data_IF_288627668225
#
_entry.id   IF_288627668225
#
_cell.length_a   1.000
_cell.length_b   1.000
_cell.length_c   1.000
_cell.angle_alpha   90.00
_cell.angle_beta   90.00
_cell.angle_gamma   90.00
#
_symmetry.space_group_name_H-M   'P 1'
#
loop_
_entity.id
_entity.type
_entity.pdbx_description
1 polymer ?
#
# COMPACT_ATOMS: atom_id res chain seq x y z
N UNK A 1 -8.90 -30.80 18.29
CA UNK A 1 -9.45 -29.58 18.34
C UNK A 1 -8.97 -28.90 16.95
N UNK A 2 -9.63 -28.10 16.23
CA UNK A 2 -8.52 -27.42 15.10
C UNK A 2 -8.28 -26.07 15.71
N UNK A 3 -6.85 -25.77 15.51
CA UNK A 3 -5.89 -24.75 16.03
C UNK A 3 -5.26 -23.95 14.72
N UNK A 4 -6.43 -22.35 14.97
CA UNK A 4 -6.23 -21.36 14.14
C UNK A 4 -4.08 -21.20 14.11
N UNK A 5 -4.14 -21.44 12.54
CA UNK A 5 -2.59 -20.74 12.17
C UNK A 5 -2.48 -19.22 12.56
N UNK A 6 -1.06 -18.79 13.18
CA UNK A 6 -0.72 -17.88 13.74
C UNK A 6 -0.46 -16.42 12.38
N UNK A 7 0.14 -17.04 11.59
CA UNK A 7 0.68 -16.29 10.28
C UNK A 7 -0.66 -16.01 9.46
N UNK A 8 -1.32 -17.32 8.76
CA UNK A 8 -2.19 -17.00 8.59
C UNK A 8 -3.57 -17.32 9.00
N UNK A 9 -4.18 -16.88 9.60
CA UNK A 9 -5.51 -16.69 10.35
C UNK A 9 -7.43 -17.15 10.08
N UNK A 10 -6.61 -16.99 8.44
CA UNK A 10 -7.75 -17.98 7.76
C UNK A 10 -7.60 -19.33 7.50
N UNK A 11 -6.82 -20.03 8.02
CA UNK A 11 -6.36 -21.35 7.94
C UNK A 11 -6.55 -22.28 9.10
N UNK A 12 -6.55 -23.00 9.30
CA UNK A 12 -6.94 -23.97 10.86
C UNK A 12 -5.95 -25.32 10.35
N UNK A 13 -5.34 -26.02 11.60
CA UNK A 13 -4.69 -27.30 11.46
C UNK A 13 -6.23 -28.16 12.37
N UNK A 14 -6.35 -28.93 11.58
CA UNK A 14 -7.23 -30.13 11.28
C UNK A 14 -6.92 -31.61 12.06
N UNK A 15 -6.80 -31.59 13.37
CA UNK A 15 -6.12 -33.26 14.38
C UNK A 15 -5.75 -34.50 13.03
N UNK A 16 -4.99 -35.43 12.98
CA UNK A 16 -5.57 -36.32 12.47
C UNK A 16 -6.43 -37.45 12.58
N UNK A 17 -7.18 -37.61 11.71
CA UNK A 17 -8.13 -38.75 11.95
C UNK A 17 -8.19 -40.01 12.54
N UNK A 18 -6.70 -40.57 12.99
CA UNK A 18 -5.86 -41.53 13.85
C UNK A 18 -4.16 -41.17 13.76
N UNK A 19 -3.12 -42.20 14.24
CA UNK A 19 -2.19 -41.73 15.07
C UNK A 19 -0.99 -41.85 13.04
N UNK A 20 -1.45 -42.56 12.19
CA UNK A 20 -0.84 -42.39 11.08
C UNK A 20 -1.62 -41.63 10.01
N UNK A 21 -2.36 -41.02 10.10
CA UNK A 21 -2.89 -40.17 9.27
C UNK A 21 -2.34 -38.79 8.94
N UNK A 22 -2.11 -38.44 8.33
CA UNK A 22 -1.42 -36.94 8.19
C UNK A 22 -2.29 -36.01 8.67
N UNK A 23 -1.89 -34.73 9.01
CA UNK A 23 -3.37 -33.63 9.60
C UNK A 23 -3.13 -32.52 8.68
N UNK A 24 -4.91 -32.66 8.46
CA UNK A 24 -5.25 -31.82 7.18
C UNK A 24 -5.08 -30.57 7.70
N UNK A 25 -4.75 -29.55 6.81
CA UNK A 25 -4.95 -28.17 6.75
C UNK A 25 -5.93 -27.55 6.10
N UNK A 26 -7.20 -26.90 6.97
CA UNK A 26 -7.96 -26.44 5.76
C UNK A 26 -8.32 -24.83 5.95
N UNK A 27 -8.96 -24.11 5.22
CA UNK A 27 -9.64 -22.80 5.42
C UNK A 27 -10.62 -22.59 5.67
N UNK A 28 -11.31 -21.19 6.02
CA UNK A 28 -12.21 -20.60 6.45
C UNK A 28 -13.38 -21.60 6.52
N UNK A 29 -14.12 -22.13 5.01
CA UNK A 29 -14.86 -23.25 4.83
C UNK A 29 -14.76 -24.48 4.85
N UNK A 30 -13.54 -24.95 5.55
CA UNK A 30 -13.31 -26.65 6.02
C UNK A 30 -12.81 -26.94 4.68
N UNK A 31 -12.33 -26.46 3.67
CA UNK A 31 -11.90 -27.78 2.55
C UNK A 31 -10.60 -27.53 2.62
N UNK A 32 -10.32 -28.64 2.81
CA UNK A 32 -8.63 -29.21 2.84
C UNK A 32 -7.87 -28.89 2.02
N UNK A 33 -7.04 -27.86 2.07
CA UNK A 33 -6.27 -26.92 1.26
C UNK A 33 -4.46 -27.55 1.82
N UNK A 34 -4.25 -28.83 2.13
CA UNK A 34 -3.12 -29.10 2.10
C UNK A 34 -2.93 -29.54 3.64
N UNK A 35 -1.71 -30.25 3.79
CA UNK A 35 -1.58 -31.70 4.64
C UNK A 35 0.20 -31.18 5.31
N UNK A 36 0.12 -31.88 6.52
CA UNK A 36 1.19 -31.89 7.62
C UNK A 36 1.58 -33.76 7.74
N UNK A 37 2.79 -33.92 7.26
CA UNK A 37 3.03 -35.13 7.53
C UNK A 37 4.36 -35.33 8.79
N UNK A 38 3.96 -36.19 9.69
CA UNK A 38 5.18 -36.80 10.59
C UNK A 38 5.72 -37.37 10.15
N UNK A 39 7.44 -36.61 10.00
CA UNK A 39 8.65 -37.26 9.34
C UNK A 39 9.82 -37.48 10.25
N UNK A 40 10.36 -38.54 10.48
CA UNK A 40 11.32 -38.72 11.22
C UNK A 40 11.74 -37.81 12.50
N UNK A 41 11.00 -37.03 13.30
CA UNK A 41 11.49 -36.41 13.96
C UNK A 41 11.06 -34.56 14.04
N UNK A 42 10.22 -34.43 13.10
CA UNK A 42 9.72 -33.32 12.81
C UNK A 42 8.34 -33.47 11.98
N UNK A 43 8.65 -32.39 11.54
CA UNK A 43 7.22 -32.09 10.62
C UNK A 43 6.75 -30.99 9.12
N UNK A 44 6.45 -31.88 8.54
CA UNK A 44 6.43 -30.79 7.03
C UNK A 44 5.02 -30.66 6.50
N UNK A 45 5.08 -29.44 6.13
CA UNK A 45 3.45 -29.51 5.42
C UNK A 45 3.95 -29.30 4.04
N UNK A 46 2.86 -29.80 3.22
CA UNK A 46 2.47 -30.02 1.76
C UNK A 46 1.45 -29.61 1.58
N UNK A 47 1.07 -29.39 -0.16
CA UNK A 47 0.12 -28.70 -0.74
C UNK A 47 0.40 -29.40 -2.11
N UNK A 48 -0.54 -30.37 -2.81
CA UNK A 48 0.06 -30.92 -3.81
C UNK A 48 1.43 -31.74 -3.65
N UNK A 49 2.23 -31.80 -4.47
CA UNK A 49 3.70 -32.28 -4.71
C UNK A 49 4.67 -31.42 -3.84
N UNK A 50 4.28 -30.35 -3.61
CA UNK A 50 5.51 -29.37 -2.87
C UNK A 50 5.69 -29.55 -1.49
N UNK A 51 6.66 -29.47 -1.12
CA UNK A 51 6.31 -29.78 0.46
C UNK A 51 7.75 -28.69 1.27
N UNK A 52 7.27 -28.31 2.41
CA UNK A 52 8.09 -27.37 3.02
C UNK A 52 9.46 -27.63 3.72
N UNK A 53 10.05 -27.11 4.51
CA UNK A 53 10.97 -27.65 5.54
C UNK A 53 11.23 -28.11 6.59
N UNK A 54 11.53 -29.13 6.80
CA UNK A 54 11.63 -29.65 8.03
C UNK A 54 11.17 -28.96 9.43
N UNK A 55 10.01 -28.93 10.27
CA UNK A 55 9.88 -27.89 11.07
C UNK A 55 9.36 -28.73 12.56
N UNK A 56 10.25 -28.27 13.83
CA UNK A 56 9.87 -28.62 14.70
C UNK A 56 8.58 -28.91 15.92
N UNK A 57 7.44 -28.01 15.26
CA UNK A 57 6.46 -27.60 15.32
C UNK A 57 5.33 -28.47 14.07
N UNK A 58 4.09 -29.01 14.24
CA UNK A 58 3.27 -29.25 13.26
C UNK A 58 2.20 -27.93 12.89
N UNK A 59 2.04 -27.12 13.44
CA UNK A 59 1.60 -25.50 13.43
C UNK A 59 2.14 -24.86 12.68
N UNK A 60 3.72 -24.49 12.56
CA UNK A 60 4.71 -24.07 11.80
C UNK A 60 4.48 -24.71 11.19
N UNK A 61 4.54 -26.10 10.65
CA UNK A 61 4.66 -27.27 9.21
C UNK A 61 3.35 -26.72 8.71
N UNK A 62 1.83 -26.72 8.93
CA UNK A 62 0.39 -26.52 8.56
C UNK A 62 1.19 -24.89 7.78
N UNK A 63 1.63 -23.76 8.34
CA UNK A 63 1.68 -22.31 7.97
C UNK A 63 2.76 -22.61 6.46
N UNK A 64 3.66 -23.51 6.25
CA UNK A 64 4.57 -23.84 5.09
C UNK A 64 3.26 -23.96 3.97
N UNK A 65 2.60 -25.22 4.49
CA UNK A 65 1.11 -25.60 3.61
C UNK A 65 0.62 -24.51 3.49
N UNK A 66 -0.36 -23.55 3.89
CA UNK A 66 -1.00 -22.59 3.22
C UNK A 66 -0.41 -21.80 2.80
N UNK A 67 0.82 -21.49 3.00
CA UNK A 67 1.83 -20.62 2.08
C UNK A 67 1.74 -21.11 0.64
N UNK A 68 1.88 -22.58 0.63
CA UNK A 68 1.46 -23.37 -1.30
C UNK A 68 0.74 -22.98 -1.25
N UNK A 69 -0.56 -22.83 -0.70
CA UNK A 69 -1.98 -22.89 -1.05
C UNK A 69 -1.81 -21.57 -1.59
N UNK A 70 -1.48 -20.53 -1.25
CA UNK A 70 -1.91 -18.99 -1.29
C UNK A 70 -1.21 -19.19 -2.79
N UNK A 71 -0.24 -19.68 -2.79
CA UNK A 71 1.17 -19.27 -3.96
C UNK A 71 0.40 -20.01 -5.34
N UNK A 72 -0.68 -21.02 -5.43
CA UNK A 72 -0.80 -21.51 -6.19
C UNK A 72 -2.43 -20.90 -6.48
N UNK A 73 -3.47 -20.58 -5.34
CA UNK A 73 -4.70 -20.69 -5.41
C UNK A 73 -5.23 -19.25 -5.15
N UNK A 74 -4.19 -18.04 -4.65
CA UNK A 74 -4.51 -17.13 -4.02
C UNK A 74 -5.31 -17.19 -2.72
N UNK A 75 -4.79 -15.98 -1.96
CA UNK A 75 -5.54 -15.60 -0.56
C UNK A 75 -6.91 -15.67 -0.59
N UNK A 76 -7.55 -16.51 0.58
CA UNK A 76 -8.64 -16.12 0.75
C UNK A 76 -9.90 -14.82 0.71
N UNK A 77 -10.81 -14.90 0.11
CA UNK A 77 -11.60 -13.33 0.37
C UNK A 77 -11.54 -12.55 1.26
N UNK A 78 -11.81 -12.91 2.48
CA UNK A 78 -11.66 -11.93 3.90
C UNK A 78 -10.17 -11.35 3.69
N UNK A 79 -9.30 -12.14 3.05
CA UNK A 79 -7.91 -11.23 2.84
C UNK A 79 -7.81 -10.22 2.32
N UNK A 80 -9.16 -9.91 1.58
CA UNK A 80 -8.55 -8.30 0.61
C UNK A 80 -9.33 -7.35 1.02
N UNK A 81 -9.17 -7.06 2.36
CA UNK A 81 -9.31 -6.02 3.38
C UNK A 81 -8.40 -4.99 2.85
N UNK A 82 -8.97 -3.76 2.98
CA UNK A 82 -7.91 -3.05 3.02
C UNK A 82 -7.37 -2.39 4.16
N UNK A 83 -5.95 -2.14 4.17
CA UNK A 83 -5.09 -1.74 5.34
C UNK A 83 -5.49 -0.63 5.73
N UNK A 84 -5.43 -1.11 7.61
CA UNK A 84 -6.29 0.15 8.14
C UNK A 84 -5.27 1.40 8.76
N UNK A 85 -4.17 1.08 8.30
CA UNK A 85 -3.78 2.50 8.03
C UNK A 85 -1.76 2.41 7.10
N UNK A 86 -2.12 3.59 6.31
CA UNK A 86 -0.52 3.58 5.82
C UNK A 86 0.61 2.42 6.42
N UNK A 87 0.97 2.69 7.71
CA UNK A 87 2.19 2.06 8.61
C UNK A 87 1.88 0.78 8.18
N UNK A 88 0.71 -0.45 8.50
CA UNK A 88 0.18 -1.75 8.43
C UNK A 88 0.36 -1.96 6.47
N UNK A 89 0.19 -1.05 6.11
CA UNK A 89 0.54 -1.22 4.46
C UNK A 89 2.15 -1.79 4.55
N UNK A 90 3.04 -0.72 4.98
CA UNK A 90 4.27 -0.34 4.51
C UNK A 90 5.04 -1.73 5.80
N UNK A 91 4.60 -2.17 6.75
CA UNK A 91 4.85 -3.20 7.50
C UNK A 91 4.53 -4.40 6.71
N UNK A 92 3.53 -4.92 6.48
CA UNK A 92 2.99 -5.68 5.32
C UNK A 92 4.22 -5.86 4.49
N UNK A 93 4.17 -4.71 3.44
CA UNK A 93 5.10 -4.84 2.59
C UNK A 93 6.73 -4.83 2.32
N UNK A 94 6.84 -4.38 4.14
CA UNK A 94 8.27 -4.76 4.04
C UNK A 94 9.45 -5.72 4.53
N UNK A 95 8.18 -7.21 4.86
CA UNK A 95 8.99 -8.25 4.85
C UNK A 95 8.82 -9.22 3.52
N UNK A 96 8.53 -8.11 1.98
CA UNK A 96 8.66 -9.24 0.89
C UNK A 96 10.13 -8.86 0.68
N UNK A 97 10.72 -7.97 0.98
CA UNK A 97 12.16 -8.09 0.35
C UNK A 97 13.38 -8.70 1.49
N UNK A 98 12.40 -9.08 2.47
CA UNK A 98 13.47 -9.74 3.59
C UNK A 98 13.65 -11.32 2.86
N UNK A 99 12.68 -11.62 2.34
CA UNK A 99 12.92 -12.86 0.92
C UNK A 99 14.35 -13.10 -0.16
N UNK A 100 14.84 -11.71 0.19
CA UNK A 100 15.75 -11.64 -0.56
C UNK A 100 16.75 -12.60 -0.73
N UNK A 101 17.63 -12.70 0.62
CA UNK A 101 18.62 -13.78 0.68
C UNK A 101 17.94 -15.26 0.61
N UNK A 102 17.14 -15.91 1.02
CA UNK A 102 16.36 -16.80 1.00
C UNK A 102 16.52 -17.55 -0.26
N UNK A 103 15.61 -16.77 -1.58
CA UNK A 103 16.18 -16.58 -2.80
C UNK A 103 17.59 -17.08 -3.12
N UNK A 104 18.67 -16.43 -3.09
CA UNK A 104 20.15 -15.91 -3.65
C UNK A 104 19.98 -17.26 -3.15
N UNK A 105 20.34 -17.49 -2.04
CA UNK A 105 20.92 -18.78 -1.25
C UNK A 105 19.81 -20.72 -1.56
N UNK A 106 18.95 -20.31 -2.30
CA UNK A 106 18.49 -21.17 -3.02
C UNK A 106 18.46 -21.45 -4.43
N UNK A 107 18.65 -20.13 -4.58
CA UNK A 107 19.36 -19.96 -6.36
C UNK A 107 20.72 -20.67 -6.64
N UNK A 108 21.75 -20.07 -5.80
CA UNK A 108 22.77 -20.71 -5.42
C UNK A 108 23.21 -22.31 -5.59
N UNK A 109 22.12 -22.88 -4.67
CA UNK A 109 22.34 -24.14 -5.11
C UNK A 109 21.83 -24.73 -6.12
N UNK A 110 20.24 -24.61 -6.35
CA UNK A 110 19.90 -24.88 -7.69
C UNK A 110 20.58 -25.00 -9.31
N UNK A 111 21.14 -24.04 -9.32
CA UNK A 111 21.66 -23.42 -10.30
C UNK A 111 23.45 -23.03 -10.20
N UNK A 112 23.65 -23.44 -9.14
CA UNK A 112 25.05 -23.06 -9.02
C UNK A 112 25.86 -21.74 -9.59
N UNK A 113 26.74 -21.56 -10.53
CA UNK A 113 27.74 -20.84 -10.62
C UNK A 113 26.25 -19.78 -12.19
N UNK A 114 25.58 -20.29 -12.26
CA UNK A 114 24.39 -19.67 -13.19
C UNK A 114 23.26 -19.04 -12.64
N UNK A 115 23.10 -19.19 -11.49
CA UNK A 115 22.40 -18.57 -10.76
C UNK A 115 21.65 -17.11 -10.83
N UNK A 116 22.83 -16.10 -11.25
CA UNK A 116 22.44 -14.77 -11.79
C UNK A 116 22.45 -14.25 -13.02
N UNK A 117 22.45 -15.94 -13.56
CA UNK A 117 22.78 -15.75 -15.02
C UNK A 117 21.04 -16.27 -15.38
N UNK A 118 20.49 -16.39 -14.80
CA UNK A 118 18.66 -17.17 -14.26
C UNK A 118 17.55 -16.10 -14.52
N UNK A 119 17.05 -16.15 -15.85
CA UNK A 119 16.21 -14.71 -16.12
C UNK A 119 15.27 -14.32 -15.09
N UNK A 120 14.46 -15.58 -14.75
CA UNK A 120 13.30 -15.19 -13.63
C UNK A 120 14.27 -14.91 -12.31
N UNK A 121 15.57 -15.38 -11.75
CA UNK A 121 15.87 -14.94 -10.62
C UNK A 121 16.40 -13.58 -10.43
N UNK A 122 17.19 -13.17 -11.58
CA UNK A 122 17.68 -11.72 -12.05
C UNK A 122 16.19 -10.98 -11.18
N UNK A 123 14.92 -11.10 -12.67
CA UNK A 123 14.19 -10.35 -12.75
C UNK A 123 13.53 -10.49 -10.94
N UNK A 124 13.65 -11.34 -10.72
CA UNK A 124 12.35 -10.96 -8.69
C UNK A 124 13.67 -10.74 -8.21
N UNK A 125 14.95 -10.18 -7.97
CA UNK A 125 15.87 -9.80 -7.12
C UNK A 125 15.63 -8.21 -7.54
N UNK A 126 15.86 -7.80 -8.94
CA UNK A 126 15.50 -6.84 -9.43
C UNK A 126 14.32 -5.48 -9.00
N UNK A 127 13.15 -6.55 -9.00
CA UNK A 127 11.42 -6.05 -8.53
C UNK A 127 11.72 -6.43 -7.04
N UNK A 128 12.73 -6.79 -5.86
CA UNK A 128 12.76 -6.99 -4.80
C UNK A 128 13.12 -5.42 -4.49
N UNK A 129 14.50 -5.10 -5.38
CA UNK A 129 14.87 -3.83 -5.06
C UNK A 129 14.31 -2.63 -5.22
N UNK A 130 13.08 -2.48 -6.57
CA UNK A 130 12.30 -2.01 -6.68
C UNK A 130 11.37 -1.54 -5.64
N UNK A 131 10.69 -2.42 -4.89
CA UNK A 131 10.04 -2.62 -4.17
C UNK A 131 10.57 -1.71 -2.36
N UNK A 132 11.82 -1.97 -2.21
CA UNK A 132 12.49 -1.21 -1.03
C UNK A 132 12.72 0.39 -1.90
N UNK A 133 12.85 0.30 -2.80
CA UNK A 133 12.78 2.32 -2.85
C UNK A 133 11.90 2.76 -2.89
N UNK A 134 10.75 1.79 -3.38
CA UNK A 134 9.39 2.64 -3.32
C UNK A 134 8.58 2.07 -2.21
N UNK A 135 9.40 1.89 -1.16
CA UNK A 135 8.55 1.40 0.43
C UNK A 135 7.82 2.63 1.00
N UNK A 136 8.08 3.90 0.50
CA UNK A 136 7.42 5.00 1.22
C UNK A 136 6.45 5.85 0.23
N UNK A 137 6.48 5.30 -1.12
CA UNK A 137 5.43 5.60 -2.41
C UNK A 137 3.58 5.12 -1.11
N UNK A 138 3.95 4.39 -0.63
CA UNK A 138 2.53 3.99 0.63
C UNK A 138 2.23 4.62 1.33
N UNK A 139 1.81 5.41 0.70
CA UNK A 139 1.75 7.08 1.46
C UNK A 139 0.44 7.87 0.47
N UNK A 140 -0.06 7.85 -0.43
CA UNK A 140 -1.12 7.92 -1.26
C UNK A 140 -1.79 6.94 -1.79
N UNK A 141 -2.97 6.92 -2.46
CA UNK A 141 -3.94 5.89 -3.23
C UNK A 141 -2.98 5.24 -4.40
N UNK A 142 -2.53 6.31 -5.26
CA UNK A 142 -1.55 6.64 -6.41
C UNK A 142 -0.32 5.69 -5.84
N UNK A 143 0.15 5.84 -5.20
CA UNK A 143 1.66 5.06 -4.54
C UNK A 143 1.09 3.50 -3.97
N UNK A 144 -0.28 3.65 -3.24
CA UNK A 144 -0.60 1.93 -3.12
C UNK A 144 -0.46 1.00 -4.54
N UNK A 145 -1.10 1.72 -5.41
CA UNK A 145 -1.41 1.31 -7.17
C UNK A 145 -0.08 0.99 -7.32
N UNK A 146 0.86 2.16 -7.44
CA UNK A 146 2.46 1.94 -8.06
C UNK A 146 3.09 0.89 -7.25
N UNK A 147 3.02 0.40 -6.15
CA UNK A 147 3.48 -0.47 -5.31
C UNK A 147 2.82 -2.03 -5.33
N UNK A 148 2.03 -2.01 -5.58
CA UNK A 148 1.16 -2.92 -5.98
C UNK A 148 1.58 -3.69 -7.57
N UNK A 149 1.86 -2.62 -8.32
CA UNK A 149 2.08 -3.31 -10.12
C UNK A 149 3.49 -3.74 -9.65
N UNK A 150 4.54 -2.87 -8.74
CA UNK A 150 5.98 -3.26 -8.26
C UNK A 150 5.76 -4.86 -7.99
N UNK A 151 4.62 -5.27 -7.18
CA UNK A 151 4.53 -6.62 -6.57
C UNK A 151 4.46 -7.28 -7.69
N UNK A 152 3.70 -7.30 -9.10
CA UNK A 152 3.51 -7.72 -9.89
C UNK A 152 4.69 -8.15 -10.74
N UNK A 153 5.72 -7.54 -10.64
CA UNK A 153 6.94 -7.50 -11.43
C UNK A 153 7.92 -8.70 -10.95
N UNK A 154 7.55 -8.84 -9.83
CA UNK A 154 8.70 -9.77 -8.78
C UNK A 154 7.02 -11.28 -8.73
N UNK A 155 5.79 -11.07 -8.68
CA UNK A 155 5.09 -12.46 -9.00
C UNK A 155 5.18 -12.94 -10.23
N UNK A 156 5.04 -12.51 -11.22
CA UNK A 156 5.49 -13.41 -12.58
C UNK A 156 6.36 -13.73 -12.72
N UNK A 157 7.85 -13.52 -12.63
CA UNK A 157 9.00 -14.20 -12.82
C UNK A 157 8.84 -15.53 -11.74
N UNK A 158 8.58 -15.43 -10.33
CA UNK A 158 8.06 -16.03 -9.50
C UNK A 158 7.51 -17.45 -9.59
N UNK A 159 6.25 -17.17 -10.13
CA UNK A 159 5.29 -18.16 -10.75
C UNK A 159 5.99 -18.50 -11.92
N UNK A 160 6.61 -18.26 -12.75
CA UNK A 160 7.25 -18.87 -14.25
C UNK A 160 8.46 -19.99 -13.43
N UNK A 161 8.84 -19.09 -12.72
CA UNK A 161 9.93 -19.78 -12.26
C UNK A 161 9.35 -21.39 -11.41
N UNK A 162 8.72 -20.80 -10.63
CA UNK A 162 7.79 -22.28 -9.98
C UNK A 162 7.26 -22.92 -10.38
N UNK A 163 6.57 -22.59 -11.94
CA UNK A 163 6.17 -23.30 -12.96
C UNK A 163 7.07 -24.25 -13.88
N UNK A 164 8.28 -23.91 -14.53
CA UNK A 164 9.33 -24.67 -14.84
C UNK A 164 10.30 -25.32 -13.88
N UNK A 165 10.49 -24.91 -12.61
CA UNK A 165 11.19 -25.64 -11.77
C UNK A 165 10.97 -27.32 -11.43
N UNK A 166 12.16 -27.83 -12.14
CA UNK A 166 11.61 -29.59 -11.79
C UNK A 166 12.61 -29.86 -11.43
N UNK A 167 12.76 -31.82 -10.53
CA UNK A 167 13.81 -32.14 -10.16
C UNK A 167 14.01 -31.45 -8.57
N UNK A 168 15.49 -31.35 -8.41
CA UNK A 168 16.29 -30.95 -7.97
C UNK A 168 16.50 -29.25 -7.58
N UNK A 169 16.05 -28.98 -8.95
CA UNK A 169 15.96 -27.47 -8.72
C UNK A 169 15.05 -27.00 -8.57
N UNK A 170 13.57 -27.50 -8.34
CA UNK A 170 12.41 -27.79 -7.67
C UNK A 170 12.64 -27.95 -5.54
N UNK A 171 13.20 -28.52 -5.55
CA UNK A 171 13.50 -29.32 -4.30
C UNK A 171 13.45 -27.91 -3.97
N UNK A 172 15.31 -27.05 -4.38
CA UNK A 172 15.37 -25.94 -3.47
C UNK A 172 14.60 -24.63 -3.73
N UNK A 173 13.77 -24.64 -4.65
CA UNK A 173 13.27 -23.15 -4.70
C UNK A 173 11.52 -23.45 -5.04
N UNK A 174 11.29 -24.44 -4.77
CA UNK A 174 9.80 -24.52 -3.94
C UNK A 174 9.29 -23.72 -3.24
N UNK A 175 9.54 -24.09 -1.80
CA UNK A 175 9.51 -23.53 -1.26
C UNK A 175 9.80 -21.73 -0.45
N UNK A 176 11.06 -20.95 -1.47
CA UNK A 176 10.87 -19.63 -1.29
C UNK A 176 10.07 -19.02 -2.38
N UNK A 177 9.89 -19.52 -3.56
CA UNK A 177 9.18 -19.30 -4.40
C UNK A 177 7.92 -19.31 -4.16
N UNK A 178 7.29 -20.21 -3.19
CA UNK A 178 5.70 -20.00 -3.10
C UNK A 178 5.74 -19.38 -1.60
N UNK A 179 6.39 -18.95 -0.78
CA UNK A 179 6.78 -17.75 0.48
C UNK A 179 6.53 -16.44 -0.14
N UNK A 180 7.04 -16.12 -1.50
CA UNK A 180 7.45 -15.23 -1.95
C UNK A 180 6.22 -14.50 -2.67
N UNK A 181 5.64 -15.71 -3.22
CA UNK A 181 4.25 -15.36 -4.17
C UNK A 181 3.28 -15.20 -3.21
N UNK A 182 3.26 -15.95 -2.03
CA UNK A 182 2.27 -15.71 -0.52
C UNK A 182 2.09 -14.42 -0.25
N UNK A 183 3.33 -14.00 0.40
CA UNK A 183 3.53 -12.55 0.93
C UNK A 183 3.21 -11.70 -0.52
N UNK A 184 3.41 -11.67 -1.85
CA UNK A 184 3.13 -10.67 -2.98
C UNK A 184 1.40 -10.72 -3.27
N UNK A 185 0.89 -12.16 -2.83
CA UNK A 185 -0.05 -11.98 -3.81
C UNK A 185 -1.64 -11.24 -2.32
N UNK A 186 -0.92 -11.68 -1.00
CA UNK A 186 -2.12 -10.64 0.17
C UNK A 186 -1.33 -9.62 0.17
N UNK A 187 0.02 -9.23 -0.19
CA UNK A 187 0.25 -7.76 -0.13
C UNK A 187 -0.61 -6.81 -1.27
N UNK A 188 -0.58 -7.50 -2.55
CA UNK A 188 -1.22 -6.53 -3.43
C UNK A 188 -2.86 -6.42 -4.02
N UNK A 189 -3.21 -7.50 -3.33
CA UNK A 189 -4.82 -7.61 -3.22
C UNK A 189 -5.14 -6.29 -2.04
N UNK A 190 -4.71 -6.40 -0.76
CA UNK A 190 -4.52 -5.65 -0.43
C UNK A 190 -4.62 -4.06 -0.11
N UNK A 191 -3.53 -3.89 -1.19
CA UNK A 191 -2.94 -2.74 -1.92
C UNK A 191 -3.64 -1.90 -3.23
N UNK A 192 -4.61 -2.95 -3.51
CA UNK A 192 -5.38 -2.69 -4.59
C UNK A 192 -7.07 -2.62 -3.83
N UNK A 193 -7.39 -2.70 -2.76
CA UNK A 193 -8.48 -2.31 -1.80
C UNK A 193 -8.14 -1.07 -0.95
N UNK A 194 -7.03 -1.35 -0.86
CA UNK A 194 -6.48 0.32 0.22
C UNK A 194 -6.42 1.60 -1.23
N UNK A 195 -6.40 1.12 -2.23
CA UNK A 195 -6.82 2.06 -3.42
C UNK A 195 -7.56 2.84 -3.66
N UNK A 196 -9.08 1.57 -3.39
CA UNK A 196 -10.07 1.88 -3.47
C UNK A 196 -10.52 2.65 -2.37
N UNK A 197 -10.82 1.79 -1.44
CA UNK A 197 -11.44 2.56 -0.43
C UNK A 197 -10.23 2.85 0.86
N UNK A 198 -9.08 3.79 0.82
CA UNK A 198 -8.57 4.67 1.36
C UNK A 198 -9.15 4.59 3.29
N UNK A 199 -7.96 4.00 4.05
CA UNK A 199 -8.23 4.98 5.49
C UNK A 199 -7.71 6.26 5.13
N UNK A 200 -8.00 7.02 6.44
CA UNK A 200 -8.05 8.50 6.84
C UNK A 200 -7.04 8.95 6.69
N UNK A 201 -5.92 7.47 6.81
CA UNK A 201 -4.46 8.67 6.99
C UNK A 201 -3.90 8.37 5.74
N UNK A 202 -4.29 7.91 4.44
CA UNK A 202 -3.87 8.14 3.31
C UNK A 202 -4.91 9.27 2.42
N UNK A 203 -5.73 9.69 3.05
CA UNK A 203 -6.66 11.00 2.63
C UNK A 203 -6.71 12.30 3.56
N UNK A 204 -7.07 13.49 2.92
CA UNK A 204 -6.95 14.23 3.64
C UNK A 204 -5.19 15.08 3.57
N UNK A 205 -5.24 16.06 4.78
CA UNK A 205 -3.80 16.64 4.66
C UNK A 205 -2.05 15.34 5.14
N UNK A 206 -1.45 15.91 4.79
CA UNK A 206 -0.47 15.05 5.28
C UNK A 206 -0.23 15.23 6.60
N UNK A 207 0.22 13.89 7.41
CA UNK A 207 0.13 13.96 8.52
C UNK A 207 1.67 13.98 9.66
N UNK A 208 2.70 14.44 8.76
CA UNK A 208 3.81 15.52 9.29
C UNK A 208 4.61 15.61 7.59
N UNK A 209 5.58 17.01 7.51
CA UNK A 209 6.52 17.57 7.01
C UNK A 209 6.76 15.82 6.05
N UNK A 210 7.79 15.41 6.47
CA UNK A 210 8.13 13.93 5.99
C UNK A 210 7.91 13.49 5.15
N UNK A 211 6.30 13.36 5.37
CA UNK A 211 5.31 12.25 4.51
C UNK A 211 4.97 12.81 3.58
N UNK A 212 4.63 14.59 2.83
CA UNK A 212 4.45 15.26 1.53
C UNK A 212 5.99 15.00 0.94
N UNK A 213 7.22 15.29 1.97
CA UNK A 213 8.36 15.46 0.43
C UNK A 213 8.27 13.51 0.15
N UNK A 214 8.30 12.61 1.20
CA UNK A 214 8.09 11.33 0.07
C UNK A 214 7.17 10.89 -1.03
N UNK A 215 6.35 11.74 -0.61
CA UNK A 215 5.16 11.69 -1.87
C UNK A 215 5.45 12.34 -3.05
N UNK A 216 6.03 14.08 -2.71
CA UNK A 216 6.47 14.59 -3.53
C UNK A 216 8.30 13.27 -4.61
N UNK A 217 8.79 12.96 -3.81
CA UNK A 217 9.81 12.03 -3.91
C UNK A 217 9.18 10.92 -4.89
N UNK A 218 8.39 10.28 -4.61
CA UNK A 218 7.56 9.21 -5.47
C UNK A 218 7.13 10.02 -6.69
N UNK A 219 6.57 11.25 -6.97
CA UNK A 219 6.17 11.48 -7.89
C UNK A 219 7.53 11.88 -9.22
N UNK A 220 8.58 12.43 -8.46
CA UNK A 220 9.57 12.79 -9.28
C UNK A 220 10.45 11.25 -9.84
N UNK A 221 10.03 10.07 -8.79
CA UNK A 221 10.84 9.27 -9.40
C UNK A 221 9.71 8.47 -10.46
N UNK A 222 8.55 8.70 -10.16
CA UNK A 222 7.88 7.95 -11.56
C UNK A 222 8.38 8.89 -12.49
N UNK A 223 8.22 10.39 -12.70
CA UNK A 223 8.43 10.82 -13.72
C UNK A 223 9.87 10.47 -14.85
N UNK A 224 11.05 9.98 -13.74
CA UNK A 224 12.21 9.28 -14.06
C UNK A 224 12.39 8.03 -14.81
N UNK A 225 11.29 7.62 -14.21
CA UNK A 225 10.94 6.36 -14.90
C UNK A 225 9.99 6.28 -16.18
N UNK A 226 9.18 7.26 -16.11
CA UNK A 226 8.74 7.83 -17.50
C UNK A 226 9.58 7.72 -18.80
N UNK A 227 10.69 8.91 -18.29
CA UNK A 227 12.03 8.82 -18.79
C UNK A 227 12.74 8.20 -19.45
N UNK A 228 13.38 7.14 -18.39
CA UNK A 228 13.97 6.05 -18.88
C UNK A 228 13.20 5.05 -19.63
N UNK A 229 12.31 4.81 -19.70
CA UNK A 229 11.50 3.99 -20.56
C UNK A 229 11.28 4.88 -21.87
N UNK A 230 11.09 6.30 -22.09
CA UNK A 230 10.45 6.88 -23.55
C UNK A 230 12.07 6.94 -24.03
N UNK A 231 13.54 7.01 -23.44
CA UNK A 231 14.18 6.72 -24.07
C UNK A 231 15.14 5.74 -24.51
N UNK A 232 14.38 4.61 -23.74
CA UNK A 232 14.90 3.16 -24.21
C UNK A 232 14.12 3.01 -25.88
N UNK A 233 12.77 3.42 -26.21
CA UNK A 233 12.45 3.33 -27.50
C UNK A 233 12.97 3.74 -28.39
N UNK A 234 13.50 2.85 -29.18
CA UNK A 234 13.79 3.63 -30.67
C UNK A 234 12.92 4.65 -31.53
N UNK A 235 11.87 4.81 -31.81
CA UNK A 235 11.20 5.81 -31.66
C UNK A 235 10.15 5.95 -31.44
N UNK A 236 9.54 7.33 -31.24
CA UNK A 236 8.51 7.68 -30.52
C UNK A 236 7.88 8.36 -31.57
N UNK A 237 6.12 8.29 -31.74
CA UNK A 237 5.53 9.40 -32.42
C UNK A 237 5.74 10.93 -32.06
N UNK A 238 5.48 11.90 -33.18
CA UNK A 238 6.31 13.06 -32.74
C UNK A 238 5.14 13.90 -31.82
N UNK A 239 3.82 13.17 -31.74
CA UNK A 239 2.92 13.79 -30.40
C UNK A 239 3.50 13.16 -29.09
N UNK A 240 3.98 12.21 -29.09
CA UNK A 240 4.75 11.86 -27.90
C UNK A 240 5.75 12.21 -27.45
N UNK A 241 6.61 12.31 -28.39
CA UNK A 241 8.01 13.44 -28.11
C UNK A 241 7.82 14.73 -27.52
N UNK A 242 6.36 15.59 -28.13
CA UNK A 242 5.82 16.85 -27.60
C UNK A 242 5.19 16.38 -26.35
N UNK A 243 4.79 15.41 -26.22
CA UNK A 243 3.56 15.62 -24.87
C UNK A 243 5.03 14.60 -23.89
N UNK A 244 5.94 14.84 -23.98
CA UNK A 244 7.31 14.60 -22.98
C UNK A 244 8.06 15.41 -23.15
N UNK A 245 8.25 16.34 -23.74
CA UNK A 245 8.59 17.77 -24.02
C UNK A 245 7.64 18.32 -22.67
N UNK A 246 6.42 18.58 -22.72
CA UNK A 246 5.49 19.25 -21.55
C UNK A 246 5.55 18.63 -20.57
N UNK A 247 5.92 17.47 -20.30
CA UNK A 247 5.80 16.42 -19.18
C UNK A 247 7.26 17.33 -18.43
N UNK A 248 8.89 17.09 -19.02
CA UNK A 248 10.04 17.83 -18.76
C UNK A 248 10.07 19.01 -18.29
N UNK A 249 9.21 20.27 -18.78
CA UNK A 249 8.85 21.69 -18.48
C UNK A 249 8.17 21.47 -17.06
N UNK A 250 6.84 20.46 -17.32
CA UNK A 250 6.23 20.51 -15.67
C UNK A 250 7.03 19.81 -14.71
N UNK A 251 7.89 18.96 -14.84
CA UNK A 251 9.13 18.45 -14.15
C UNK A 251 9.90 19.44 -13.11
N UNK A 252 10.35 20.20 -14.12
CA UNK A 252 11.00 21.17 -14.00
C UNK A 252 10.75 22.28 -12.59
N UNK A 253 9.52 22.52 -12.70
CA UNK A 253 8.89 23.08 -11.66
C UNK A 253 8.72 22.95 -10.26
N UNK A 254 8.68 21.45 -10.05
CA UNK A 254 8.54 21.06 -8.90
C UNK A 254 9.62 21.53 -8.16
N UNK A 255 9.19 21.65 -6.76
CA UNK A 255 10.20 22.27 -5.80
C UNK A 255 11.65 21.10 -5.84
N UNK A 256 12.91 21.47 -5.15
CA UNK A 256 13.79 20.79 -4.40
C UNK A 256 14.19 20.75 -3.29
N UNK A 257 12.99 21.48 -2.51
CA UNK A 257 13.16 21.28 -0.82
C UNK A 257 11.98 20.67 -0.17
N UNK A 258 11.75 21.39 0.69
CA UNK A 258 10.63 20.75 1.82
C UNK A 258 9.29 21.12 1.40
N UNK A 259 8.29 20.36 0.85
CA UNK A 259 6.89 21.03 -0.31
C UNK A 259 5.97 21.30 1.06
N UNK A 260 6.16 20.93 2.37
CA UNK A 260 5.37 21.38 3.52
C UNK A 260 6.00 21.79 4.79
N UNK A 261 6.30 22.66 4.22
CA UNK A 261 6.74 23.43 5.66
C UNK A 261 6.12 24.25 6.24
N UNK A 262 5.47 25.16 4.90
CA UNK A 262 4.14 26.19 5.22
C UNK A 262 3.54 26.42 4.41
N UNK A 263 2.45 27.10 4.28
CA UNK A 263 1.12 27.10 3.75
C UNK A 263 1.25 27.45 2.16
N UNK A 264 2.23 28.89 1.98
CA UNK A 264 2.58 29.00 0.77
C UNK A 264 3.72 27.88 0.34
N UNK A 265 4.57 27.35 0.67
CA UNK A 265 5.27 25.82 0.29
C UNK A 265 4.44 24.88 -0.26
N UNK A 266 3.04 24.63 0.28
CA UNK A 266 2.23 22.99 -0.07
C UNK A 266 1.83 24.14 -1.22
N UNK A 267 1.13 24.75 -1.26
CA UNK A 267 0.24 25.81 -2.38
C UNK A 267 1.40 25.41 -3.95
N UNK A 268 2.41 26.45 -4.09
CA UNK A 268 3.22 26.29 -4.98
C UNK A 268 3.72 24.85 -5.78
N UNK A 269 4.03 23.96 -4.43
CA UNK A 269 3.60 22.19 -4.24
C UNK A 269 2.82 22.00 -5.02
N UNK A 270 1.53 21.97 -4.68
CA UNK A 270 0.19 21.66 -5.02
C UNK A 270 -0.08 21.82 -6.60
N UNK A 271 0.36 23.37 -6.69
CA UNK A 271 -0.14 23.53 -8.37
C UNK A 271 1.05 22.99 -9.34
N UNK A 272 2.75 23.17 -8.88
CA UNK A 272 3.13 22.64 -9.91
C UNK A 272 2.70 20.78 -9.93
N UNK A 273 2.32 19.62 -8.92
CA UNK A 273 2.12 18.95 -9.36
C UNK A 273 0.73 18.72 -10.09
N UNK A 274 -0.36 19.93 -9.93
CA UNK A 274 -1.09 19.66 -11.06
C UNK A 274 -1.09 19.72 -11.77
N UNK A 275 -0.07 21.13 -12.46
CA UNK A 275 0.93 20.88 -13.44
C UNK A 275 1.52 19.45 -14.43
N UNK A 276 2.40 18.84 -13.48
CA UNK A 276 2.65 17.32 -13.96
C UNK A 276 1.54 16.79 -13.81
N UNK A 277 0.42 16.69 -13.13
CA UNK A 277 -0.30 15.48 -13.29
C UNK A 277 -1.50 15.88 -14.44
N UNK A 278 -1.63 17.20 -15.41
CA UNK A 278 -2.40 17.42 -16.51
C UNK A 278 -0.80 17.28 -18.06
N UNK A 279 0.10 17.28 -17.45
CA UNK A 279 1.25 16.96 -18.54
C UNK A 279 1.47 15.18 -18.65
N UNK A 280 1.14 14.47 -17.16
CA UNK A 280 1.54 12.96 -17.87
C UNK A 280 0.42 12.64 -18.11
N UNK A 281 -1.12 13.32 -18.05
CA UNK A 281 -2.20 13.01 -18.76
C UNK A 281 -2.06 13.12 -20.44
N UNK A 282 -1.57 13.81 -20.75
CA UNK A 282 -1.79 14.67 -22.37
C UNK A 282 -0.55 13.54 -22.68
N UNK A 283 0.40 13.03 -21.68
CA UNK A 283 1.44 12.18 -22.10
C UNK A 283 0.56 10.77 -22.28
N UNK A 284 0.07 10.31 -21.59
CA UNK A 284 -0.69 9.13 -21.33
C UNK A 284 -1.87 8.99 -22.52
N UNK A 285 -2.77 10.35 -23.08
CA UNK A 285 -3.95 10.30 -24.00
C UNK A 285 -2.70 10.66 -25.00
N UNK A 286 -1.37 10.65 -25.57
CA UNK A 286 -0.58 10.79 -26.83
C UNK A 286 0.52 9.87 -27.02
N UNK A 287 0.36 8.71 -25.90
CA UNK A 287 1.75 7.37 -25.95
C UNK A 287 0.83 6.33 -26.77
N UNK A 288 1.10 5.86 -28.17
CA UNK A 288 0.72 5.14 -28.85
C UNK A 288 0.97 3.43 -28.02
N UNK A 289 0.30 2.52 -28.47
CA UNK A 289 -0.18 1.44 -27.84
C UNK A 289 1.13 0.54 -27.90
N UNK A 290 2.16 0.79 -28.74
CA UNK A 290 3.92 0.82 -29.29
C UNK A 290 4.59 0.59 -27.90
N UNK A 291 4.25 1.71 -27.07
CA UNK A 291 4.82 2.32 -25.83
C UNK A 291 3.91 1.73 -24.62
N UNK A 292 3.31 0.53 -24.48
CA UNK A 292 2.37 0.61 -23.38
C UNK A 292 2.97 0.66 -21.71
N UNK A 293 4.41 0.77 -21.44
CA UNK A 293 4.81 0.92 -20.05
C UNK A 293 5.05 2.70 -20.04
N UNK A 294 5.03 3.21 -20.97
CA UNK A 294 5.25 4.69 -20.85
C UNK A 294 3.81 4.79 -21.32
N UNK A 295 2.94 4.31 -21.33
CA UNK A 295 1.37 4.81 -21.42
C UNK A 295 0.78 4.27 -19.96
N UNK A 296 1.14 3.41 -18.84
CA UNK A 296 0.81 2.42 -17.85
C UNK A 296 1.54 3.84 -16.59
N UNK A 297 2.80 4.06 -16.70
CA UNK A 297 3.77 4.61 -16.05
C UNK A 297 2.97 6.39 -15.80
N UNK A 298 2.80 6.93 -17.20
CA UNK A 298 1.91 7.90 -17.50
C UNK A 298 0.91 8.27 -16.51
N UNK A 299 0.08 7.58 -16.65
CA UNK A 299 -1.33 7.40 -15.71
C UNK A 299 -0.63 7.08 -13.95
N UNK A 300 0.11 6.83 -13.94
CA UNK A 300 0.49 5.89 -12.53
C UNK A 300 1.11 7.57 -12.09
N UNK A 301 2.01 8.05 -13.11
CA UNK A 301 2.46 9.51 -12.68
C UNK A 301 0.96 10.30 -12.85
N UNK A 302 0.23 10.52 -13.28
CA UNK A 302 -0.92 11.29 -13.15
C UNK A 302 -2.09 11.20 -11.60
N UNK A 303 -1.93 9.82 -11.47
CA UNK A 303 -2.46 9.53 -10.29
C UNK A 303 -1.85 10.21 -9.07
N UNK A 304 -0.19 9.67 -8.83
CA UNK A 304 0.81 10.44 -7.64
C UNK A 304 0.65 11.93 -7.73
N UNK A 305 0.78 12.33 -8.87
CA UNK A 305 0.86 13.68 -8.87
C UNK A 305 -0.40 14.72 -8.35
N UNK A 306 -1.62 14.20 -8.90
CA UNK A 306 -3.65 14.89 -8.81
C UNK A 306 -3.30 14.21 -7.09
N UNK A 307 -2.95 13.23 -6.61
CA UNK A 307 -3.30 12.83 -4.92
C UNK A 307 -2.67 13.96 -4.50
N UNK A 308 -1.02 13.84 -4.47
CA UNK A 308 -0.30 14.29 -3.34
C UNK A 308 -0.58 15.90 -3.53
N UNK A 309 -0.94 16.24 -5.14
CA UNK A 309 -1.41 17.95 -4.75
C UNK A 309 -2.89 18.39 -4.08
N UNK A 310 -4.01 17.52 -4.14
CA UNK A 310 -4.92 17.64 -3.20
C UNK A 310 -4.57 17.61 -1.59
N UNK A 311 -3.44 16.38 -1.60
CA UNK A 311 -3.38 16.50 0.46
C UNK A 311 -2.43 17.62 0.60
N UNK A 312 -1.72 18.54 -0.48
CA UNK A 312 -1.07 19.52 -0.19
C UNK A 312 -1.76 20.70 -0.18
N UNK A 313 -3.18 20.75 -0.54
CA UNK A 313 -3.96 21.72 -0.63
C UNK A 313 -4.44 21.75 0.64
N UNK A 314 -5.13 20.16 0.52
CA UNK A 314 -5.55 20.03 2.58
C UNK A 314 -4.48 20.44 3.57
N UNK A 315 -3.07 19.73 3.66
CA UNK A 315 -2.24 20.54 4.31
C UNK A 315 -2.33 22.03 4.63
N UNK A 316 -2.26 22.94 3.17
CA UNK A 316 -2.35 24.18 3.38
C UNK A 316 -3.49 24.71 3.77
N UNK A 317 -4.68 24.38 4.11
CA UNK A 317 -5.54 24.80 5.03
C UNK A 317 -5.85 24.41 6.25
N UNK A 318 -4.94 23.51 6.79
CA UNK A 318 -4.65 22.80 7.75
C UNK A 318 -4.06 24.10 8.94
N UNK A 319 -2.73 24.24 8.22
CA UNK A 319 -1.74 24.88 8.25
C UNK A 319 -2.09 26.77 8.80
N UNK A 320 -3.12 26.83 7.55
CA UNK A 320 -4.16 28.20 8.17
C UNK A 320 -5.07 28.15 9.49
N UNK A 321 -5.43 26.82 9.88
CA UNK A 321 -6.07 26.74 10.97
C UNK A 321 -5.09 26.33 12.66
N UNK A 322 -3.99 25.77 11.84
CA UNK A 322 -3.12 25.76 13.29
C UNK A 322 -2.75 26.49 14.41
N UNK A 323 -2.59 27.87 14.06
CA UNK A 323 -2.68 29.26 14.68
C UNK A 323 -4.05 29.33 15.73
N UNK A 324 -5.12 28.67 15.63
CA UNK A 324 -6.17 28.67 16.60
C UNK A 324 -6.10 26.95 17.17
N UNK A 325 -5.35 25.99 16.95
CA UNK A 325 -5.17 24.85 17.72
C UNK A 325 -3.76 25.13 18.25
N UNK A 326 -3.08 25.90 18.01
CA UNK A 326 -1.76 25.72 18.31
C UNK A 326 -0.78 24.89 17.36
N UNK A 327 -1.25 23.99 16.97
CA UNK A 327 -0.31 23.32 15.77
C UNK A 327 -1.43 22.25 15.32
N UNK A 328 -0.81 21.82 13.59
CA UNK A 328 -1.43 20.84 12.81
C UNK A 328 -0.97 19.51 14.12
N UNK A 329 -0.33 19.20 14.57
CA UNK A 329 -0.14 17.99 15.55
C UNK A 329 -1.42 18.04 16.32
N UNK A 330 -1.46 19.09 17.19
CA UNK A 330 -2.77 19.39 17.73
C UNK A 330 -3.88 18.83 17.21
N UNK A 331 -4.24 19.36 15.82
CA UNK A 331 -5.54 19.20 15.28
C UNK A 331 -5.50 17.46 14.89
N UNK A 332 -4.81 16.73 14.54
CA UNK A 332 -4.12 15.70 13.53
C UNK A 332 -4.84 14.45 15.34
N UNK A 333 -3.90 14.93 16.34
CA UNK A 333 -4.22 14.28 17.54
C UNK A 333 -5.66 14.24 18.42
N UNK A 334 -6.15 15.02 17.99
CA UNK A 334 -7.80 15.37 18.21
C UNK A 334 -8.35 14.46 17.24
N UNK A 335 -8.08 14.50 15.89
CA UNK A 335 -8.95 13.31 15.17
C UNK A 335 -8.57 12.33 15.43
N UNK A 336 -7.65 12.00 15.71
CA UNK A 336 -7.43 10.24 15.89
C UNK A 336 -8.29 9.51 16.95
N UNK A 337 -8.94 10.74 17.70
CA UNK A 337 -10.17 10.06 18.86
C UNK A 337 -11.51 10.31 18.45
N UNK A 338 -11.65 10.63 16.82
CA UNK A 338 -13.09 10.82 16.50
C UNK A 338 -12.96 9.94 15.02
N UNK A 339 -14.27 9.56 14.69
CA UNK A 339 -14.61 9.30 13.42
C UNK A 339 -15.20 10.53 12.65
N UNK A 340 -14.59 10.88 11.45
CA UNK A 340 -15.32 11.87 10.31
C UNK A 340 -15.66 11.08 9.17
N UNK A 341 -17.09 11.71 8.93
CA UNK A 341 -17.71 10.60 8.04
C UNK A 341 -17.55 11.29 6.30
N UNK A 342 -17.89 11.00 5.96
CA UNK A 342 -17.11 11.04 4.31
C UNK A 342 -18.73 12.35 4.17
N UNK A 343 -18.09 13.27 2.94
CA UNK A 343 -18.67 14.29 2.99
C UNK A 343 -20.17 14.11 2.06
N UNK A 344 -21.21 14.34 2.23
CA UNK A 344 -22.47 14.48 1.28
C UNK A 344 -22.57 15.41 0.52
N UNK A 345 -23.43 15.45 -0.28
CA UNK A 345 -23.96 15.97 -1.34
C UNK A 345 -24.05 17.76 -1.30
N UNK A 346 -24.27 17.58 0.33
CA UNK A 346 -24.89 18.93 0.61
C UNK A 346 -23.41 19.61 1.50
N UNK A 347 -22.52 18.84 1.51
CA UNK A 347 -21.34 19.95 1.83
C UNK A 347 -21.30 19.51 3.24
N UNK A 348 -21.54 18.66 4.23
CA UNK A 348 -21.95 18.31 5.58
C UNK A 348 -21.04 16.81 5.70
N UNK A 349 -20.60 17.12 6.77
CA UNK A 349 -19.44 15.96 7.70
C UNK A 349 -20.25 15.47 8.80
N UNK A 350 -20.39 14.56 8.89
CA UNK A 350 -20.44 13.68 10.51
C UNK A 350 -19.55 13.45 11.35
N UNK A 351 -19.49 14.17 12.62
CA UNK A 351 -18.35 13.81 13.99
C UNK A 351 -18.52 13.05 14.87
N UNK A 352 -17.80 11.86 14.93
CA UNK A 352 -18.15 11.16 16.46
C UNK A 352 -17.21 10.73 16.93
N UNK A 353 -17.32 10.69 18.53
CA UNK A 353 -16.13 11.08 19.42
C UNK A 353 -16.30 9.46 20.07
N UNK A 354 -16.26 8.19 19.91
CA UNK A 354 -16.44 7.25 20.26
C UNK A 354 -18.06 6.85 19.86
N UNK A 355 -18.59 6.30 20.43
CA UNK A 355 -20.42 5.78 19.97
C UNK A 355 -20.86 7.13 20.35
N UNK A 356 -20.24 8.42 20.25
CA UNK A 356 -21.39 9.92 20.75
C UNK A 356 -20.75 10.44 19.58
N UNK A 357 -22.69 11.02 18.65
CA UNK A 357 -22.21 11.56 17.77
C UNK A 357 -22.36 13.48 17.96
N UNK A 358 -21.20 14.01 17.80
CA UNK A 358 -20.52 15.45 18.02
C UNK A 358 -21.56 16.74 17.65
N UNK A 359 -22.31 16.14 16.72
CA UNK A 359 -22.75 16.97 15.17
C UNK A 359 -22.43 17.12 14.12
N UNK A 360 -22.49 17.43 13.31
CA UNK A 360 -21.93 17.74 11.82
C UNK A 360 -21.31 18.64 11.72
N UNK A 361 -20.43 18.84 11.19
CA UNK A 361 -19.69 20.14 10.39
C UNK A 361 -20.24 19.88 9.13
N UNK A 362 -19.94 21.46 8.55
CA UNK A 362 -20.95 22.39 7.25
C UNK A 362 -20.07 22.90 6.58
N UNK A 363 -20.06 23.06 5.07
CA UNK A 363 -19.28 23.73 4.45
C UNK A 363 -20.23 25.04 4.67
N UNK A 364 -19.73 26.30 4.30
CA UNK A 364 -19.96 27.65 4.30
C UNK A 364 -20.20 28.08 2.94
N UNK A 365 -21.28 28.92 2.27
CA UNK A 365 -20.70 29.84 0.96
C UNK A 365 -19.52 29.82 0.23
N UNK A 366 -18.08 30.40 1.36
CA UNK A 366 -17.49 30.77 1.04
C UNK A 366 -16.00 30.05 1.15
N UNK A 367 -16.59 28.72 1.66
CA UNK A 367 -15.93 27.20 1.66
C UNK A 367 -14.96 26.88 2.42
N UNK A 368 -15.79 27.65 3.85
CA UNK A 368 -15.26 27.34 5.08
C UNK A 368 -16.07 26.35 5.82
N UNK A 369 -15.78 25.99 6.86
CA UNK A 369 -16.30 24.52 7.81
C UNK A 369 -16.76 25.44 9.18
N UNK A 370 -17.70 25.05 9.50
CA UNK A 370 -18.47 25.53 10.34
C UNK A 370 -19.44 24.21 11.23
N UNK A 371 -19.78 24.40 12.40
CA UNK A 371 -20.43 23.17 13.02
C UNK A 371 -21.19 23.99 14.63
N UNK A 372 -22.43 23.61 15.12
CA UNK A 372 -22.37 23.76 16.49
C UNK A 372 -20.96 23.95 17.69
N UNK A 373 -21.67 25.31 17.71
CA UNK A 373 -20.47 26.28 19.04
C UNK A 373 -19.27 26.72 18.10
N UNK A 374 -19.46 26.35 16.93
CA UNK A 374 -17.86 27.15 15.94
C UNK A 374 -18.92 28.60 15.71
N UNK A 375 -18.43 29.72 16.23
CA UNK A 375 -18.54 30.80 16.14
C UNK A 375 -17.63 31.58 14.85
N UNK A 376 -16.55 31.03 14.69
CA UNK A 376 -15.97 31.83 13.25
C UNK A 376 -15.29 30.65 12.45
N UNK A 377 -16.18 30.22 11.34
CA UNK A 377 -15.63 29.12 10.51
C UNK A 377 -14.25 28.95 9.89
N UNK A 378 -13.98 27.77 10.17
CA UNK A 378 -12.24 27.32 9.77
C UNK A 378 -12.04 26.73 8.38
N UNK A 379 -10.50 26.86 7.76
CA UNK A 379 -10.87 26.48 6.47
C UNK A 379 -9.97 25.09 6.49
N UNK A 380 -9.99 24.33 7.08
CA UNK A 380 -10.17 22.67 6.88
C UNK A 380 -11.56 21.94 7.42
N UNK A 381 -11.75 21.22 7.01
CA UNK A 381 -12.64 20.17 7.67
C UNK A 381 -12.40 19.60 8.98
N UNK A 382 -10.83 18.86 9.04
CA UNK A 382 -9.95 18.66 10.12
C UNK A 382 -9.95 19.49 11.11
N UNK A 383 -10.02 20.95 10.99
CA UNK A 383 -9.91 22.32 12.01
C UNK A 383 -11.12 22.04 12.49
N UNK A 384 -12.61 22.25 11.80
CA UNK A 384 -13.47 22.21 12.39
C UNK A 384 -13.82 21.38 12.99
N UNK A 385 -13.67 20.24 12.49
CA UNK A 385 -13.98 19.16 13.22
C UNK A 385 -13.34 19.18 14.58
N UNK A 386 -12.02 19.43 14.58
CA UNK A 386 -11.08 19.67 15.89
C UNK A 386 -12.04 20.23 16.93
N UNK A 387 -12.03 21.15 16.27
CA UNK A 387 -13.05 22.15 17.17
C UNK A 387 -14.35 22.25 18.05
N UNK A 388 -14.61 21.28 16.97
CA UNK A 388 -16.12 20.36 17.82
C UNK A 388 -15.90 19.29 18.52
N UNK A 389 -14.81 18.63 18.40
CA UNK A 389 -14.28 17.94 19.54
C UNK A 389 -13.98 18.28 20.76
N UNK A 390 -13.37 19.58 20.83
CA UNK A 390 -12.76 20.14 21.74
C UNK A 390 -13.84 20.78 21.92
N UNK A 391 -15.35 21.23 21.73
CA UNK A 391 -16.34 22.23 22.65
C UNK A 391 -17.25 20.91 23.04
N UNK A 392 -17.27 19.73 22.33
CA UNK A 392 -17.93 18.34 23.16
C UNK A 392 -17.04 17.88 24.46
N UNK A 393 -15.71 17.84 24.36
CA UNK A 393 -15.33 17.66 25.64
C UNK A 393 -15.15 18.76 26.59
N UNK A 394 -15.13 19.74 26.60
CA UNK A 394 -15.50 21.17 27.51
C UNK A 394 -16.84 20.98 27.74
N UNK A 395 -17.89 20.82 27.51
CA UNK A 395 -19.19 21.08 27.61
C UNK A 395 -19.39 19.25 28.47
N UNK A 396 -18.90 17.86 28.40
CA UNK A 396 -18.32 16.82 29.01
C UNK A 396 -18.09 17.16 30.64
N UNK A 397 -17.01 17.73 30.41
CA UNK A 397 -15.87 18.16 31.77
C UNK A 397 -17.24 19.18 32.83
N UNK A 398 -17.67 20.27 32.14
CA UNK A 398 -18.33 21.46 32.73
C UNK A 398 -20.08 20.18 33.02
N UNK A 399 -20.20 19.38 32.62
CA UNK A 399 -21.01 18.64 33.32
C UNK A 399 -20.88 17.32 33.70
N UNK A 400 -19.67 17.07 34.48
CA UNK A 400 -19.19 16.19 35.69
C UNK A 400 -19.40 17.07 36.86
N UNK A 401 -20.35 16.44 37.54
CA UNK A 401 -20.38 17.15 39.07
C UNK A 401 -19.01 17.06 39.60
N UNK A 402 -18.36 17.85 40.46
CA UNK A 402 -17.21 17.24 41.23
C UNK A 402 -17.66 16.78 42.38
N UNK A 403 -16.76 15.76 41.97
CA UNK A 403 -17.40 14.46 43.26
C UNK A 403 -16.19 15.44 44.38
#
# INVERSE_FOLDING_TARGET
>A
MNRQLQAFPAFRLRPPADDSAPADVVDANDLVVGQVDAAAGGYRGRAGADSGPKRADALRAAEDAAVFHIALHGPADAEHQPYSSASEARAAVALIPLQRQEIVDAAARAYFFHALRQEHVTAILDGLEAIVREHFAIGTRGGCRRVARLLDQVRKPAQALLSQAAGDERDWMAFPLARLLAFTEMAAGRLGATATEPVSDLDGPFPAPHSADQALATAFRTYRDVQALANALPTLPEATLHALGTLDDAAAQLPSGPCAKNRADCRTAASALGELATAARNLHAAASDTAAEVHALAQELTAIAADTSARLNATALLLEDAGRHGSVRTILSTLREAELGGESDAGTRSVRVGDTETGPIRRTEDGRWTGPGITDPYRSPEGAAAALIDHFRERQAAARPHA
#
